data_IF_688998895677
#
_entry.id   IF_688998895677
#
_cell.length_a   1.000
_cell.length_b   1.000
_cell.length_c   1.000
_cell.angle_alpha   90.00
_cell.angle_beta   90.00
_cell.angle_gamma   90.00
#
_symmetry.space_group_name_H-M   'P 1'
#
loop_
_entity.id
_entity.type
_entity.pdbx_description
1 polymer ?
#
# COMPACT_ATOMS: atom_id res chain seq x y z
N UNK A 1 16.02 26.67 -10.75
CA UNK A 1 15.88 25.16 -11.07
C UNK A 1 14.79 25.04 -9.29
N UNK A 2 13.48 25.07 -8.98
CA UNK A 2 12.78 24.38 -8.07
C UNK A 2 13.03 23.43 -7.88
N UNK A 3 13.28 23.53 -6.09
CA UNK A 3 13.71 21.86 -6.06
C UNK A 3 12.45 21.63 -5.13
N UNK A 4 11.99 20.22 -5.40
CA UNK A 4 10.69 19.84 -4.64
C UNK A 4 10.78 19.69 -3.62
N UNK A 5 9.75 20.17 -2.35
CA UNK A 5 9.54 21.06 -1.37
C UNK A 5 8.13 20.37 -0.53
N UNK A 6 7.87 19.55 0.27
CA UNK A 6 6.56 19.32 1.16
C UNK A 6 7.56 19.75 2.76
N UNK A 7 6.46 20.43 3.51
CA UNK A 7 6.28 21.32 4.44
C UNK A 7 5.08 21.16 4.99
N UNK A 8 5.40 20.64 6.55
CA UNK A 8 3.87 20.39 7.19
C UNK A 8 4.16 21.53 8.11
N UNK A 9 2.89 22.81 8.05
CA UNK A 9 2.99 24.01 9.00
C UNK A 9 2.56 23.81 9.71
N UNK A 10 1.40 22.85 10.23
CA UNK A 10 0.47 23.06 11.51
C UNK A 10 -0.30 21.56 11.69
N UNK A 11 -0.29 20.70 12.27
CA UNK A 11 -1.19 19.33 12.54
C UNK A 11 -1.98 19.56 13.94
N UNK A 12 -3.40 19.90 13.42
CA UNK A 12 -4.72 19.60 14.39
C UNK A 12 -5.29 18.49 14.35
N UNK A 13 -5.49 17.58 15.01
CA UNK A 13 -5.98 16.53 15.51
C UNK A 13 -7.56 16.45 16.42
N UNK A 14 -8.96 15.99 15.79
CA UNK A 14 -10.33 16.29 16.74
C UNK A 14 -10.37 14.89 17.06
N UNK A 15 -11.11 14.85 18.30
CA UNK A 15 -11.68 13.81 18.98
C UNK A 15 -12.83 13.25 18.59
N UNK A 16 -13.64 11.85 18.76
CA UNK A 16 -14.67 11.99 18.24
C UNK A 16 -15.93 12.89 19.02
N UNK A 17 -15.95 13.47 20.03
CA UNK A 17 -16.55 14.63 20.87
C UNK A 17 -16.22 16.00 20.12
N UNK A 18 -15.28 16.46 19.50
CA UNK A 18 -15.39 17.44 18.33
C UNK A 18 -14.27 18.15 19.39
N UNK A 19 -13.32 17.78 20.38
CA UNK A 19 -12.80 18.50 20.78
C UNK A 19 -11.07 18.26 20.69
N UNK A 20 -9.92 19.38 20.41
CA UNK A 20 -8.88 19.54 20.46
C UNK A 20 -8.06 18.09 20.93
N UNK A 21 -7.19 16.88 20.20
CA UNK A 21 -6.78 16.18 21.08
C UNK A 21 -4.96 16.68 20.97
N UNK A 22 -5.20 17.39 19.56
CA UNK A 22 -3.57 17.97 19.70
C UNK A 22 -3.82 19.56 18.60
N UNK A 23 -2.79 20.42 18.41
CA UNK A 23 -2.79 20.82 18.09
C UNK A 23 -1.73 22.04 18.02
N UNK A 24 -0.77 21.83 17.16
CA UNK A 24 0.59 22.77 16.80
C UNK A 24 1.13 23.06 15.66
N UNK A 25 2.05 23.74 15.50
CA UNK A 25 2.61 24.39 14.44
C UNK A 25 4.16 24.25 14.50
N UNK A 26 4.43 23.99 13.03
CA UNK A 26 5.89 23.30 12.73
C UNK A 26 6.67 24.77 12.13
N UNK A 27 7.94 24.20 12.67
CA UNK A 27 8.92 25.68 11.64
C UNK A 27 9.77 24.96 10.91
N UNK A 28 10.34 25.74 10.01
CA UNK A 28 11.39 25.06 9.04
C UNK A 28 12.74 24.62 9.93
N UNK A 29 13.28 23.56 9.53
CA UNK A 29 14.59 23.58 10.58
C UNK A 29 13.57 22.37 11.41
N UNK A 30 14.64 22.00 12.36
CA UNK A 30 14.55 20.72 13.42
C UNK A 30 13.86 20.70 14.56
N UNK A 31 12.39 20.58 14.29
CA UNK A 31 11.65 20.44 15.38
C UNK A 31 11.36 19.25 16.32
N UNK A 32 11.57 19.38 17.65
CA UNK A 32 11.96 17.99 18.81
C UNK A 32 10.59 17.97 19.40
N UNK A 33 10.07 17.14 19.05
CA UNK A 33 9.24 16.42 20.25
C UNK A 33 9.42 15.40 21.56
N UNK A 34 9.16 16.41 22.46
CA UNK A 34 9.69 15.44 23.74
C UNK A 34 8.74 15.45 24.47
N UNK A 35 8.58 14.68 26.04
CA UNK A 35 7.62 13.92 26.90
C UNK A 35 7.94 12.82 27.26
N UNK A 36 7.26 12.11 28.53
CA UNK A 36 7.68 10.78 29.15
C UNK A 36 7.55 9.47 27.83
N UNK A 37 8.04 8.64 28.66
CA UNK A 37 7.41 7.56 27.66
C UNK A 37 5.72 7.47 27.57
N UNK A 38 5.26 6.67 26.96
CA UNK A 38 3.72 6.66 26.38
C UNK A 38 3.08 7.87 26.33
N UNK A 39 3.72 9.02 26.00
CA UNK A 39 2.97 10.00 26.04
C UNK A 39 2.24 10.85 25.01
N UNK A 40 2.47 9.51 23.96
CA UNK A 40 1.58 10.07 22.42
C UNK A 40 2.87 10.35 21.59
N UNK A 41 4.47 10.57 21.55
CA UNK A 41 5.30 11.03 20.42
C UNK A 41 4.99 10.12 19.74
N UNK A 42 5.09 9.40 19.94
CA UNK A 42 4.88 8.19 18.11
C UNK A 42 3.33 8.20 18.00
N UNK A 43 2.75 8.50 18.36
CA UNK A 43 1.06 8.62 18.13
C UNK A 43 1.40 10.23 17.08
N UNK A 44 1.66 11.21 17.42
CA UNK A 44 1.80 12.49 16.84
C UNK A 44 2.46 12.29 15.62
N UNK A 45 3.48 11.30 15.33
CA UNK A 45 4.40 11.18 13.68
C UNK A 45 3.75 10.47 13.45
N UNK A 46 2.96 8.76 13.42
CA UNK A 46 1.97 8.38 12.81
C UNK A 46 0.69 9.41 12.33
N UNK A 47 0.20 9.81 12.70
CA UNK A 47 -0.56 11.02 12.58
C UNK A 47 -0.49 12.03 11.75
N UNK A 48 0.74 12.01 11.37
CA UNK A 48 1.60 13.07 10.49
C UNK A 48 1.66 12.26 8.85
N UNK A 49 1.89 10.94 9.40
CA UNK A 49 2.79 9.99 8.14
C UNK A 49 1.00 9.62 7.72
N UNK A 50 -0.15 9.50 8.48
CA UNK A 50 -1.65 9.24 7.80
C UNK A 50 -1.82 10.09 7.36
N UNK A 51 -1.82 11.33 7.60
CA UNK A 51 -2.58 12.63 7.16
C UNK A 51 -2.06 12.86 5.99
N UNK A 52 -0.56 12.84 5.68
CA UNK A 52 -0.16 13.06 4.43
C UNK A 52 -0.21 11.92 3.47
N UNK A 53 -0.61 11.13 3.95
CA UNK A 53 -1.28 9.81 2.82
C UNK A 53 -0.67 8.38 2.84
N UNK A 54 -0.12 8.57 4.09
CA UNK A 54 0.22 7.04 4.56
C UNK A 54 -0.59 5.97 4.97
N UNK A 55 -0.56 4.75 4.62
CA UNK A 55 -1.54 3.74 4.45
C UNK A 55 -1.08 3.28 5.92
N UNK A 56 -1.87 3.63 7.04
CA UNK A 56 -1.53 3.30 8.37
C UNK A 56 -2.55 2.38 8.93
N UNK A 57 -2.86 1.73 10.05
CA UNK A 57 -4.29 1.70 10.74
C UNK A 57 -3.97 0.64 12.23
N UNK A 58 -2.24 1.12 12.53
CA UNK A 58 -2.17 0.00 13.61
C UNK A 58 -2.32 1.21 15.06
N UNK A 59 -2.95 2.34 14.95
CA UNK A 59 -3.02 3.23 15.93
C UNK A 59 -3.23 2.58 17.64
N UNK A 60 -2.81 3.51 18.35
CA UNK A 60 -2.98 3.05 19.87
C UNK A 60 -4.61 3.56 20.43
N UNK A 61 -5.15 2.46 21.25
CA UNK A 61 -6.50 2.95 21.64
C UNK A 61 -7.15 4.19 21.83
N UNK A 62 -6.27 5.07 22.99
CA UNK A 62 -6.49 6.70 22.93
C UNK A 62 -6.46 7.25 21.36
N UNK A 63 -5.25 6.84 20.75
CA UNK A 63 -5.95 7.49 19.03
C UNK A 63 -6.63 7.31 18.35
N UNK A 64 -7.48 5.83 18.03
CA UNK A 64 -8.45 5.70 18.03
C UNK A 64 -9.80 6.30 18.47
N UNK A 65 -9.66 7.15 19.51
CA UNK A 65 -10.84 7.87 19.91
C UNK A 65 -10.82 9.15 19.33
N UNK A 66 -9.94 9.16 18.11
CA UNK A 66 -10.13 10.60 17.47
C UNK A 66 -10.31 10.54 16.27
N UNK A 67 -10.78 11.36 15.53
CA UNK A 67 -12.07 11.40 14.60
C UNK A 67 -11.69 11.66 13.41
N UNK A 68 -10.42 12.57 13.01
CA UNK A 68 -10.32 13.83 12.55
C UNK A 68 -8.86 14.55 11.83
N UNK A 69 -7.78 14.30 11.33
CA UNK A 69 -6.79 15.06 11.39
C UNK A 69 -6.66 15.86 10.45
N UNK A 70 -6.53 17.06 10.57
CA UNK A 70 -5.93 18.32 9.82
C UNK A 70 -4.30 18.68 9.29
N UNK A 71 -3.57 18.78 8.48
CA UNK A 71 -2.71 18.91 7.92
C UNK A 71 -2.30 20.16 7.29
N UNK A 72 -2.04 21.37 7.43
CA UNK A 72 -1.69 22.40 6.59
C UNK A 72 -0.25 22.13 6.17
N UNK A 73 -0.31 22.12 4.83
CA UNK A 73 1.39 21.37 4.10
C UNK A 73 1.14 23.09 2.96
N UNK A 74 2.48 23.00 2.60
CA UNK A 74 3.36 23.55 1.68
C UNK A 74 4.14 22.36 0.91
N UNK A 75 3.65 22.67 -0.31
CA UNK A 75 3.75 22.06 -1.47
C UNK A 75 4.66 22.70 -2.62
N UNK A 76 5.95 22.81 -2.73
CA UNK A 76 6.55 23.90 -3.85
C UNK A 76 5.95 25.08 -4.10
N UNK A 77 6.00 26.12 -2.42
CA UNK A 77 5.39 26.93 -2.70
C UNK A 77 3.54 27.41 -2.91
N UNK A 78 2.81 26.11 -3.38
CA UNK A 78 1.44 26.11 -2.92
C UNK A 78 0.85 25.84 -1.39
N UNK A 79 0.34 26.76 -0.56
CA UNK A 79 0.05 26.68 0.76
C UNK A 79 -1.44 25.91 0.48
N UNK A 80 -1.90 24.93 0.99
CA UNK A 80 -3.15 24.28 1.44
C UNK A 80 -3.48 23.32 2.53
N UNK A 81 -4.37 23.12 2.54
CA UNK A 81 -4.91 21.61 3.91
C UNK A 81 -5.93 20.49 3.85
N UNK A 82 -5.36 19.77 4.03
CA UNK A 82 -5.45 18.54 3.70
C UNK A 82 -6.46 18.14 5.22
N UNK A 83 -6.91 17.08 4.98
CA UNK A 83 -8.19 16.81 5.93
C UNK A 83 -8.33 15.42 5.65
N UNK A 84 -8.07 14.33 6.83
CA UNK A 84 -8.14 12.77 6.81
C UNK A 84 -9.20 12.45 7.64
N UNK A 85 -9.96 11.34 7.57
CA UNK A 85 -10.75 11.07 9.04
C UNK A 85 -10.44 9.52 9.26
N UNK A 86 -10.73 9.06 9.98
CA UNK A 86 -10.12 7.80 10.60
C UNK A 86 -11.48 6.98 10.73
N UNK A 87 -11.68 6.69 9.34
CA UNK A 87 -12.57 5.86 9.33
C UNK A 87 -12.92 4.16 9.89
N UNK A 88 -13.41 4.20 10.87
CA UNK A 88 -13.79 2.25 11.26
C UNK A 88 -14.75 1.69 10.66
N UNK A 89 -14.45 0.35 10.61
CA UNK A 89 -15.45 -0.55 10.28
C UNK A 89 -15.99 -1.05 11.81
N UNK A 90 -16.97 -2.22 11.43
CA UNK A 90 -17.86 -2.64 12.74
C UNK A 90 -16.99 -3.22 13.45
N UNK A 91 -16.10 -3.53 13.52
CA UNK A 91 -14.54 -4.13 14.71
C UNK A 91 -13.76 -3.14 15.10
N UNK A 92 -13.96 -2.12 14.74
CA UNK A 92 -13.07 -0.93 15.01
C UNK A 92 -11.79 -0.34 14.77
N UNK A 93 -11.48 -1.51 13.24
CA UNK A 93 -10.38 -1.36 12.84
C UNK A 93 -9.94 -0.18 11.35
N UNK A 94 -8.94 0.93 11.58
CA UNK A 94 -8.96 1.83 10.78
C UNK A 94 -8.61 1.57 9.56
N UNK A 95 -9.43 2.49 8.50
CA UNK A 95 -9.10 2.29 6.92
C UNK A 95 -8.05 2.84 6.55
N UNK A 96 -6.96 2.18 6.70
CA UNK A 96 -5.63 2.85 6.06
C UNK A 96 -5.41 3.45 4.97
N UNK A 97 -6.47 3.04 4.11
CA UNK A 97 -6.62 3.56 2.63
C UNK A 97 -8.36 4.53 2.32
N UNK A 98 -8.28 5.39 3.62
CA UNK A 98 -9.32 6.50 3.41
C UNK A 98 -8.82 7.52 2.39
N UNK A 99 -10.26 8.07 1.76
CA UNK A 99 -9.84 9.07 0.81
C UNK A 99 -9.06 10.30 1.69
N UNK A 100 -8.30 11.11 0.98
CA UNK A 100 -8.10 12.81 1.55
C UNK A 100 -8.69 13.49 0.81
N UNK A 101 -9.17 14.70 1.54
CA UNK A 101 -10.10 16.00 1.48
C UNK A 101 -9.08 17.38 1.07
N UNK A 102 -8.89 17.97 0.38
CA UNK A 102 -7.64 19.09 0.26
C UNK A 102 -8.73 20.07 -0.13
N UNK A 103 -8.27 21.42 0.62
CA UNK A 103 -8.61 22.80 0.80
C UNK A 103 -7.89 23.81 0.29
N UNK A 104 -8.23 24.29 -0.65
CA UNK A 104 -6.74 25.61 -1.41
C UNK A 104 -6.78 26.61 -0.67
N UNK A 105 -6.44 26.27 0.53
CA UNK A 105 -6.17 27.46 1.50
C UNK A 105 -5.64 27.34 2.84
N UNK A 106 -5.44 28.18 3.74
CA UNK A 106 -4.81 27.30 5.22
C UNK A 106 -6.04 27.21 5.98
N UNK A 107 -5.62 26.64 7.11
CA UNK A 107 -5.86 25.55 7.85
C UNK A 107 -7.23 26.51 8.39
N UNK A 108 -7.02 27.56 9.12
CA UNK A 108 -8.09 28.26 9.92
C UNK A 108 -9.01 28.86 8.53
N UNK A 109 -8.80 29.18 7.75
CA UNK A 109 -9.79 29.23 5.99
C UNK A 109 -10.78 28.07 6.25
N UNK A 110 -9.89 26.75 6.72
CA UNK A 110 -10.65 25.33 6.10
C UNK A 110 -11.67 25.37 7.10
N UNK A 111 -11.74 25.76 8.43
CA UNK A 111 -12.82 24.99 9.77
C UNK A 111 -14.19 26.36 9.19
N UNK A 112 -14.16 27.26 8.40
CA UNK A 112 -15.53 28.20 7.95
C UNK A 112 -15.02 28.41 6.39
N UNK A 113 -15.28 27.87 5.84
CA UNK A 113 -14.57 28.29 4.04
C UNK A 113 -15.86 29.08 3.76
N UNK A 114 -14.68 29.82 2.94
CA UNK A 114 -15.95 31.37 1.87
C UNK A 114 -16.64 30.55 1.28
N UNK A 115 -17.34 31.36 0.62
CA UNK A 115 -18.20 30.60 -0.41
C UNK A 115 -17.83 30.19 -1.46
N UNK A 116 -16.77 30.54 -1.96
CA UNK A 116 -16.14 30.81 -3.45
C UNK A 116 -14.91 28.91 -3.01
N UNK A 117 -14.50 28.65 -2.08
CA UNK A 117 -14.08 27.27 -1.53
C UNK A 117 -14.43 26.34 -0.94
N UNK A 118 -14.03 25.16 -1.69
CA UNK A 118 -14.64 23.96 -1.11
C UNK A 118 -13.52 23.10 -0.73
N UNK A 119 -14.12 22.00 -0.02
CA UNK A 119 -13.07 20.98 0.26
C UNK A 119 -13.44 19.70 -1.19
N UNK A 120 -11.94 19.35 -1.25
CA UNK A 120 -12.20 18.30 -3.22
C UNK A 120 -11.48 16.84 -2.57
N UNK A 121 -12.43 15.97 -2.48
CA UNK A 121 -12.50 14.30 -2.51
C UNK A 121 -11.65 13.82 -3.01
N UNK A 122 -10.54 13.12 -3.05
CA UNK A 122 -9.57 12.41 -3.74
C UNK A 122 -9.46 10.63 -3.07
N UNK A 123 -9.75 9.73 -4.05
CA UNK A 123 -9.84 8.04 -3.47
C UNK A 123 -8.06 7.96 -3.67
N UNK A 124 -7.88 6.88 -2.76
CA UNK A 124 -6.78 5.87 -2.91
C UNK A 124 -6.17 5.47 -3.93
N UNK A 125 -6.81 5.14 -4.90
CA UNK A 125 -6.55 4.23 -6.12
C UNK A 125 -7.08 5.31 -7.15
N UNK A 126 -6.34 5.55 -8.18
CA UNK A 126 -6.81 5.82 -9.21
C UNK A 126 -7.83 5.24 -10.06
N UNK A 127 -8.45 5.94 -10.86
CA UNK A 127 -9.50 5.13 -11.85
C UNK A 127 -9.50 5.79 -13.09
N UNK A 128 -10.03 5.09 -13.90
CA UNK A 128 -9.84 5.69 -15.59
C UNK A 128 -10.61 7.16 -15.76
N UNK A 129 -11.27 7.08 -14.78
CA UNK A 129 -12.38 8.37 -15.09
C UNK A 129 -12.00 9.63 -13.73
N UNK A 130 -11.29 9.20 -12.66
CA UNK A 130 -10.67 9.96 -11.15
C UNK A 130 -9.14 9.61 -10.74
N UNK A 131 -8.49 10.99 -10.81
CA UNK A 131 -7.00 10.77 -9.91
C UNK A 131 -7.41 10.37 -9.00
N UNK A 132 -6.08 9.71 -8.18
CA UNK A 132 -6.02 9.20 -6.58
C UNK A 132 -5.46 10.72 -5.94
N UNK A 133 -5.67 10.59 -4.77
CA UNK A 133 -4.74 11.77 -4.03
C UNK A 133 -3.37 11.59 -4.27
N UNK A 134 -2.69 10.61 -4.90
CA UNK A 134 -1.63 10.69 -4.99
C UNK A 134 -1.29 11.50 -6.28
N UNK A 135 -2.20 11.48 -7.13
CA UNK A 135 -1.75 11.96 -7.85
C UNK A 135 -1.86 13.17 -8.02
N UNK A 136 -3.00 14.09 -7.26
CA UNK A 136 -2.62 15.31 -6.68
C UNK A 136 -1.69 16.01 -6.07
N UNK A 137 -1.09 15.24 -5.08
CA UNK A 137 0.13 15.52 -4.48
C UNK A 137 1.15 14.95 -5.34
N UNK A 138 1.34 14.28 -6.39
CA UNK A 138 2.26 14.78 -7.36
C UNK A 138 2.31 15.59 -7.84
N UNK A 139 1.07 16.21 -8.28
CA UNK A 139 1.35 17.45 -9.30
C UNK A 139 1.50 18.69 -9.09
N UNK A 140 1.45 18.48 -7.48
CA UNK A 140 1.62 19.18 -6.28
C UNK A 140 3.56 19.91 -6.23
N UNK A 141 3.48 18.68 -5.82
CA UNK A 141 4.98 18.55 -5.55
C UNK A 141 5.67 18.78 -7.09
N UNK A 142 5.47 18.77 -8.43
CA UNK A 142 6.17 18.72 -9.53
C UNK A 142 6.77 17.41 -10.49
N UNK A 143 6.17 16.30 -9.26
CA UNK A 143 6.94 15.12 -9.22
C UNK A 143 5.47 14.53 -10.66
N UNK A 144 6.61 13.31 -11.46
CA UNK A 144 5.67 12.59 -13.09
C UNK A 144 5.15 11.81 -12.19
N UNK A 145 3.77 11.60 -12.73
CA UNK A 145 2.51 10.45 -12.49
C UNK A 145 2.87 8.90 -12.82
N UNK A 146 3.51 8.23 -12.37
CA UNK A 146 3.53 6.82 -12.89
C UNK A 146 2.23 6.14 -13.15
N UNK A 147 2.16 5.72 -14.34
CA UNK A 147 0.60 5.07 -15.10
C UNK A 147 1.19 3.89 -14.81
N UNK A 148 0.30 2.63 -14.18
CA UNK A 148 0.51 1.83 -14.34
C UNK A 148 -0.86 0.69 -13.51
N UNK A 149 -1.05 -0.55 -13.56
CA UNK A 149 -1.99 -1.40 -13.04
C UNK A 149 -1.47 -1.11 -10.99
N UNK A 150 -0.28 -0.71 -11.06
CA UNK A 150 0.03 -0.56 -9.42
C UNK A 150 1.00 1.00 -9.87
N UNK A 151 -0.10 1.93 -9.65
CA UNK A 151 0.77 3.11 -9.41
C UNK A 151 1.50 3.21 -8.28
N UNK A 152 2.71 4.17 -8.36
CA UNK A 152 3.38 4.50 -6.92
C UNK A 152 2.39 5.76 -6.51
N UNK A 153 2.50 5.33 -5.08
CA UNK A 153 1.56 6.01 -4.72
C UNK A 153 2.58 6.72 -3.59
N UNK A 154 1.43 8.16 -3.09
CA UNK A 154 2.59 8.95 -1.79
C UNK A 154 3.41 7.93 -1.15
N UNK A 155 1.96 6.98 -0.26
CA UNK A 155 2.51 6.55 0.69
C UNK A 155 4.26 5.79 0.55
N UNK A 156 4.53 5.38 -0.39
CA UNK A 156 5.52 4.55 -1.18
C UNK A 156 6.83 5.78 -0.88
N UNK A 157 6.55 7.04 -1.30
CA UNK A 157 7.39 8.32 -0.96
C UNK A 157 7.73 8.38 0.26
N UNK A 158 6.66 8.56 1.03
CA UNK A 158 7.12 8.47 3.20
C UNK A 158 7.35 7.31 3.28
N UNK A 159 7.49 6.12 2.81
CA UNK A 159 8.33 4.99 3.75
C UNK A 159 9.24 5.02 3.42
N UNK A 160 10.30 6.23 2.66
CA UNK A 160 11.65 7.04 2.87
C UNK A 160 11.63 8.09 3.92
N UNK A 161 10.35 8.61 3.65
CA UNK A 161 10.78 10.19 4.39
C UNK A 161 10.47 9.36 5.85
N UNK A 162 9.49 8.89 6.45
CA UNK A 162 9.43 8.37 7.80
C UNK A 162 10.03 6.77 8.02
N UNK A 163 10.49 7.12 9.31
CA UNK A 163 10.90 5.84 10.04
C UNK A 163 10.42 5.65 10.98
N UNK A 164 10.01 4.96 11.68
CA UNK A 164 9.33 4.19 12.78
C UNK A 164 10.55 3.68 14.02
N UNK A 165 9.61 3.60 15.34
CA UNK A 165 10.33 3.12 16.38
C UNK A 165 10.41 1.19 16.39
N UNK A 166 9.63 0.43 15.20
CA UNK A 166 9.45 -0.56 14.72
C UNK A 166 10.10 -1.14 14.04
N UNK A 167 10.43 -0.42 12.50
CA UNK A 167 10.89 -0.97 11.67
C UNK A 167 12.55 -1.25 11.85
N UNK A 168 13.03 -2.49 11.44
CA UNK A 168 14.69 -2.45 11.61
C UNK A 168 16.01 -1.62 11.46
N UNK A 169 16.77 -1.82 12.23
CA UNK A 169 17.56 -0.64 12.07
C UNK A 169 18.52 -0.32 10.68
N UNK A 170 18.50 -1.50 9.89
CA UNK A 170 19.03 -1.50 9.15
C UNK A 170 18.06 -1.09 7.46
N UNK A 171 17.07 -1.04 7.78
CA UNK A 171 15.73 -0.80 6.77
C UNK A 171 16.15 0.69 6.74
N UNK A 172 15.85 1.18 5.07
CA UNK A 172 15.83 2.52 4.59
C UNK A 172 14.82 2.94 4.56
N UNK A 173 13.46 1.81 4.26
CA UNK A 173 12.55 2.39 3.47
C UNK A 173 11.60 1.75 5.66
N UNK A 174 10.91 2.49 5.56
CA UNK A 174 9.05 2.20 6.63
C UNK A 174 9.01 0.86 6.13
N UNK A 175 9.37 0.06 7.24
CA UNK A 175 9.09 -1.74 6.70
C UNK A 175 7.67 -2.10 6.72
N UNK A 176 7.40 -3.17 5.48
CA UNK A 176 6.08 -3.50 5.36
C UNK A 176 6.49 -4.63 4.70
N UNK A 177 5.34 -6.18 4.56
CA UNK A 177 5.48 -7.08 4.05
C UNK A 177 5.90 -7.01 2.89
N UNK A 178 4.73 -6.54 2.20
CA UNK A 178 4.94 -6.84 0.40
C UNK A 178 5.88 -5.64 0.35
N UNK A 179 6.87 -5.70 0.03
CA UNK A 179 7.73 -4.51 -0.86
C UNK A 179 8.66 -4.90 -1.85
N UNK A 180 8.10 -4.66 -3.00
CA UNK A 180 9.07 -5.34 -3.51
C UNK A 180 10.44 -4.44 -4.18
N UNK A 181 11.32 -4.67 -4.72
CA UNK A 181 12.38 -3.92 -5.21
C UNK A 181 12.09 -3.54 -6.34
N UNK A 182 11.15 -3.79 -7.26
CA UNK A 182 10.98 -2.76 -8.26
C UNK A 182 10.04 -1.67 -7.60
N UNK A 183 9.21 -1.58 -6.99
CA UNK A 183 8.69 -0.65 -6.34
C UNK A 183 9.87 0.18 -5.24
N UNK A 184 10.59 0.20 -4.70
CA UNK A 184 11.60 0.61 -3.97
C UNK A 184 12.73 1.80 -5.43
N UNK A 185 13.17 1.05 -6.28
CA UNK A 185 13.81 1.51 -7.34
C UNK A 185 13.18 2.94 -8.01
N UNK A 186 11.71 2.03 -8.09
CA UNK A 186 10.86 3.20 -9.12
C UNK A 186 10.52 4.43 -7.71
N UNK A 187 10.55 4.33 -6.43
CA UNK A 187 10.32 5.56 -5.73
C UNK A 187 11.89 6.18 -5.45
N UNK A 188 12.89 5.40 -6.14
CA UNK A 188 14.12 6.47 -5.74
C UNK A 188 15.08 6.83 -7.37
N UNK A 189 14.32 6.39 -8.03
CA UNK A 189 14.56 6.82 -9.91
C UNK A 189 13.56 8.49 -9.53
N UNK A 190 11.76 8.24 -8.82
CA UNK A 190 11.19 9.70 -8.84
C UNK A 190 11.67 10.32 -8.51
N UNK A 191 12.62 10.20 -6.91
CA UNK A 191 13.27 11.55 -5.85
C UNK A 191 14.69 12.07 -6.70
N UNK A 192 14.94 11.09 -7.32
CA UNK A 192 16.38 11.57 -7.87
C UNK A 192 16.02 12.01 -9.23
N UNK A 193 14.99 12.21 -9.72
CA UNK A 193 14.26 12.97 -11.11
C UNK A 193 14.83 12.36 -12.45
N UNK A 194 15.58 11.04 -12.15
CA UNK A 194 15.77 10.02 -13.27
C UNK A 194 14.53 8.80 -13.89
N UNK A 195 13.00 8.90 -13.49
CA UNK A 195 12.20 8.26 -13.52
C UNK A 195 11.88 8.39 -15.39
N UNK A 196 12.12 7.13 -15.69
CA UNK A 196 11.97 6.53 -16.81
C UNK A 196 10.52 5.53 -17.13
N UNK A 197 9.18 6.18 -17.57
CA UNK A 197 8.28 5.39 -17.43
C UNK A 197 8.20 4.04 -18.49
N UNK A 198 8.84 4.20 -19.99
CA UNK A 198 9.25 2.80 -21.04
C UNK A 198 10.13 1.66 -19.91
N UNK A 199 11.35 2.31 -19.21
CA UNK A 199 12.01 1.17 -18.39
C UNK A 199 11.47 0.79 -17.40
N UNK A 200 10.67 1.28 -16.33
CA UNK A 200 10.08 0.75 -15.86
C UNK A 200 8.34 0.03 -16.50
N UNK A 201 8.01 0.10 -17.03
CA UNK A 201 7.11 -0.76 -18.32
C UNK A 201 7.71 -2.19 -18.80
N UNK A 202 8.86 -1.87 -19.32
CA UNK A 202 9.80 -2.62 -19.63
C UNK A 202 10.43 -3.82 -18.59
N UNK A 203 10.81 -3.35 -17.17
CA UNK A 203 11.40 -3.85 -15.90
C UNK A 203 10.22 -4.71 -15.31
N UNK A 204 8.86 -4.25 -15.52
CA UNK A 204 7.52 -5.47 -15.07
C UNK A 204 7.19 -6.34 -16.24
N UNK A 205 7.05 -5.58 -17.56
CA UNK A 205 7.31 -7.17 -18.42
C UNK A 205 7.67 -8.45 -18.15
N UNK A 206 9.05 -8.19 -17.76
CA UNK A 206 10.89 -9.16 -17.48
C UNK A 206 10.28 -9.66 -16.61
N UNK A 207 9.58 -9.42 -15.29
CA UNK A 207 9.41 -9.98 -14.40
C UNK A 207 8.00 -10.59 -14.66
N UNK A 208 6.99 -10.19 -15.12
CA UNK A 208 5.89 -11.33 -15.72
C UNK A 208 6.06 -12.34 -16.82
N UNK A 209 6.84 -12.43 -17.66
CA UNK A 209 7.45 -13.50 -18.66
C UNK A 209 7.95 -14.03 -17.99
N UNK A 210 9.12 -13.86 -16.75
CA UNK A 210 9.72 -14.88 -15.79
C UNK A 210 8.98 -16.01 -15.48
N UNK A 211 7.76 -15.17 -14.81
CA UNK A 211 6.70 -15.89 -13.83
C UNK A 211 5.96 -16.47 -14.95
N UNK A 212 5.59 -16.63 -16.12
CA UNK A 212 5.17 -17.27 -17.26
C UNK A 212 6.01 -18.51 -17.63
N UNK A 213 7.30 -18.12 -17.79
CA UNK A 213 8.34 -19.03 -18.15
C UNK A 213 8.28 -20.10 -17.11
N UNK A 214 8.45 -20.08 -15.87
CA UNK A 214 8.59 -20.82 -14.72
C UNK A 214 7.57 -21.60 -14.43
N UNK A 215 6.31 -20.85 -14.53
CA UNK A 215 5.01 -21.74 -14.72
C UNK A 215 4.63 -22.93 -15.71
N UNK A 216 5.29 -22.27 -16.95
CA UNK A 216 5.45 -23.42 -18.07
C UNK A 216 6.56 -24.59 -17.99
N UNK A 217 7.91 -24.06 -17.11
CA UNK A 217 9.21 -24.88 -16.84
C UNK A 217 8.29 -26.06 -16.33
N UNK A 218 7.14 -25.54 -14.97
CA UNK A 218 7.06 -26.51 -14.21
C UNK A 218 6.02 -27.64 -14.56
N UNK A 219 5.11 -26.68 -15.52
CA UNK A 219 4.08 -27.57 -16.15
C UNK A 219 4.85 -29.05 -16.95
N UNK A 220 5.53 -28.54 -17.76
CA UNK A 220 6.86 -29.63 -18.68
C UNK A 220 7.32 -30.67 -17.98
N UNK A 221 7.34 -29.99 -16.83
CA UNK A 221 8.60 -30.85 -16.11
C UNK A 221 7.67 -32.03 -14.77
N UNK A 222 6.57 -31.60 -14.82
CA UNK A 222 5.18 -32.40 -14.46
C UNK A 222 4.85 -33.49 -15.41
N UNK A 223 4.56 -32.90 -16.17
CA UNK A 223 4.16 -33.29 -17.77
C UNK A 223 5.30 -34.53 -18.46
N UNK A 224 6.73 -34.30 -18.01
CA UNK A 224 7.54 -35.25 -18.53
C UNK A 224 7.96 -36.23 -17.29
N UNK A 225 7.20 -36.16 -15.93
CA UNK A 225 7.26 -36.99 -14.76
C UNK A 225 6.61 -38.08 -15.27
N UNK A 226 4.94 -37.22 -15.61
CA UNK A 226 3.89 -38.36 -15.94
C UNK A 226 4.36 -39.12 -17.30
N UNK A 227 4.80 -38.87 -17.70
CA UNK A 227 5.08 -39.90 -19.59
C UNK A 227 6.50 -40.14 -19.24
N UNK A 228 7.43 -40.08 -18.21
CA UNK A 228 8.37 -40.94 -18.33
C UNK A 228 9.03 -41.88 -18.46
N UNK A 229 7.59 -43.39 -18.23
CA UNK A 229 7.73 -44.17 -19.29
C UNK A 229 7.04 -44.11 -20.43
N UNK A 230 8.31 -45.26 -21.41
CA UNK A 230 7.83 -44.90 -22.75
C UNK A 230 6.63 -45.98 -23.06
N UNK A 231 6.09 -46.55 -22.23
CA UNK A 231 4.99 -47.27 -22.01
C UNK A 231 3.20 -46.65 -21.56
N UNK A 232 3.57 -45.57 -21.12
CA UNK A 232 2.44 -45.06 -20.54
C UNK A 232 2.39 -43.46 -21.66
N UNK A 233 2.58 -43.97 -22.61
CA UNK A 233 2.40 -43.46 -24.34
C UNK A 233 1.89 -44.33 -24.95
N UNK A 234 1.48 -45.47 -24.78
CA UNK A 234 0.86 -46.64 -25.08
C UNK A 234 -0.51 -46.65 -25.03
N UNK A 235 -1.26 -46.34 -26.17
CA UNK A 235 -2.97 -46.14 -25.14
C UNK A 235 -3.05 -48.12 -25.12
N UNK A 236 -2.63 -48.60 -25.60
CA UNK A 236 -3.12 -50.32 -25.13
C UNK A 236 -2.24 -50.58 -23.74
N UNK A 237 -1.61 -49.81 -23.64
CA UNK A 237 -0.92 -50.34 -22.12
C UNK A 237 -1.27 -49.77 -21.41
N UNK A 238 -1.93 -48.60 -21.21
CA UNK A 238 -2.40 -47.67 -19.90
C UNK A 238 -4.47 -48.41 -19.80
N UNK A 239 -4.84 -49.06 -21.69
CA UNK A 239 -5.93 -49.75 -21.21
C UNK A 239 -5.76 -50.87 -20.04
N UNK A 240 -5.19 -51.81 -20.66
CA UNK A 240 -4.23 -53.01 -20.09
C UNK A 240 -4.31 -53.02 -18.30
N UNK A 241 -3.74 -51.57 -17.86
CA UNK A 241 -3.17 -51.42 -16.67
C UNK A 241 -4.13 -50.95 -15.91
N UNK A 242 -5.57 -50.17 -16.78
CA UNK A 242 -6.77 -49.85 -16.05
C UNK A 242 -7.48 -51.19 -15.86
N UNK A 243 -7.45 -52.01 -16.95
CA UNK A 243 -8.26 -53.55 -16.72
C UNK A 243 -7.48 -53.69 -15.21
N UNK A 244 -6.25 -53.91 -15.30
CA UNK A 244 -5.46 -54.68 -14.27
C UNK A 244 -6.20 -54.47 -12.79
N UNK A 245 -6.02 -52.72 -12.67
CA UNK A 245 -6.20 -52.45 -11.37
C UNK A 245 -7.61 -52.19 -10.97
N UNK A 246 -8.64 -52.45 -12.17
CA UNK A 246 -10.14 -52.44 -11.65
C UNK A 246 -10.46 -53.60 -11.28
N UNK A 247 -9.53 -54.95 -11.85
CA UNK A 247 -9.77 -56.24 -10.92
C UNK A 247 -9.37 -56.34 -9.75
N UNK A 248 -7.87 -55.99 -9.84
CA UNK A 248 -7.70 -55.61 -7.91
C UNK A 248 -8.65 -55.12 -6.96
N UNK A 249 -9.10 -53.84 -7.81
CA UNK A 249 -9.89 -53.31 -6.96
C UNK A 249 -11.05 -54.04 -6.19
N UNK A 250 -11.73 -54.67 -7.25
CA UNK A 250 -12.57 -56.38 -7.53
C UNK A 250 -12.60 -56.79 -6.14
N UNK A 251 -11.42 -57.37 -6.62
CA UNK A 251 -10.73 -58.69 -5.78
C UNK A 251 -10.56 -58.06 -4.11
N UNK A 252 -10.36 -56.55 -4.18
CA UNK A 252 -9.95 -55.86 -2.91
C UNK A 252 -11.42 -55.84 -1.87
N UNK A 253 -11.82 -55.39 -3.17
CA UNK A 253 -13.82 -55.20 -2.82
C UNK A 253 -14.21 -56.66 -1.54
N UNK A 254 -14.22 -57.41 -2.35
CA UNK A 254 -14.51 -58.90 -1.97
C UNK A 254 -13.82 -59.18 -0.74
N UNK A 255 -12.66 -59.52 -0.70
CA UNK A 255 -11.88 -59.41 0.35
C UNK A 255 -12.70 -58.58 1.80
N UNK A 256 -12.92 -57.14 1.18
CA UNK A 256 -13.43 -56.38 2.44
C UNK A 256 -15.24 -56.85 2.54
N UNK A 257 -15.49 -57.16 1.88
CA UNK A 257 -16.92 -57.82 1.67
C UNK A 257 -17.07 -59.14 3.13
N UNK A 258 -15.91 -59.92 2.44
CA UNK A 258 -15.79 -61.20 3.44
C UNK A 258 -15.53 -61.01 4.67
N UNK A 259 -14.61 -60.09 5.09
CA UNK A 259 -14.14 -59.32 6.64
C UNK A 259 -15.42 -58.81 7.18
N UNK A 260 -16.55 -58.47 6.63
CA UNK A 260 -17.58 -57.80 6.94
C UNK A 260 -18.80 -58.55 7.50
N UNK A 261 -18.42 -60.05 7.36
CA UNK A 261 -19.46 -61.10 7.31
C UNK A 261 -18.76 -61.48 8.90
#
# INVERSE_FOLDING_TARGET
MMRNNLFLNRLCILTEDGATAYDESFHKGVNIIRGDNSSGKSTITHFIFFALGGAFSDFVPEARMCSTVFAEVEMNNLEFTIKRELLKDEAGNINSQAPLYFFWGKMNESFNPPPEKNWQKFGYRTTENRKSFSNVIFESLGLPIVKGDSNITIHQILRLLYIDQDSPTNSLFYYEHFDSQLTRETVSDLLLGVYNEELYDNKRRLIEAEKELEGIKSELKATSHFFSDPLTLNPNHIISVIENREKEISELQEEISLIRT
#
